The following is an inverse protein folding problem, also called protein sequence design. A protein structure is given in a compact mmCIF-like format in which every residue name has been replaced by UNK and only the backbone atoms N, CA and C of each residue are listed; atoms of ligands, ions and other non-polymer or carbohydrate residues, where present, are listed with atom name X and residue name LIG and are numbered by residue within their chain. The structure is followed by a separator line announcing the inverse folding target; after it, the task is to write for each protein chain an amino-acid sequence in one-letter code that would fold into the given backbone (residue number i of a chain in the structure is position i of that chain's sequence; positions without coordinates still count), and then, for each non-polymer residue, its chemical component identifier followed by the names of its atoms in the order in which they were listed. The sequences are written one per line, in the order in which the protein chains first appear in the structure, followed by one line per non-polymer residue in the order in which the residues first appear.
data_IF_456304921899
#
_entry.id   IF_456304921899
#
_cell.length_a   1.000
_cell.length_b   1.000
_cell.length_c   1.000
_cell.angle_alpha   90.00
_cell.angle_beta   90.00
_cell.angle_gamma   90.00
#
_symmetry.space_group_name_H-M   'P 1'
#
loop_
_entity.id
_entity.type
_entity.pdbx_description
1 polymer ?
#
# COMPACT_ATOMS: atom_id res chain seq x y z
N UNK A 1 -12.09 18.27 -13.08
CA UNK A 1 -12.56 16.90 -12.28
C UNK A 1 -12.90 17.63 -10.33
N UNK A 2 -13.48 17.28 -9.67
CA UNK A 2 -13.46 17.63 -8.51
C UNK A 2 -11.83 16.76 -7.58
N UNK A 3 -11.41 18.02 -7.09
CA UNK A 3 -10.63 17.53 -6.23
C UNK A 3 -10.54 17.12 -4.72
N UNK A 4 -10.53 15.48 -4.78
CA UNK A 4 -10.88 15.14 -3.54
C UNK A 4 -10.08 14.88 -2.27
N UNK A 5 -9.86 15.55 -1.23
CA UNK A 5 -8.70 15.31 0.27
C UNK A 5 -9.21 14.41 0.72
N UNK A 6 -10.28 13.29 0.14
CA UNK A 6 -10.74 12.12 0.75
C UNK A 6 -10.62 10.67 0.05
N UNK A 7 -10.81 9.93 0.77
CA UNK A 7 -10.52 8.99 -0.52
C UNK A 7 -12.00 8.72 -1.44
N UNK A 8 -12.13 8.07 -2.58
CA UNK A 8 -12.80 7.82 -3.19
C UNK A 8 -14.40 7.39 -3.14
N UNK A 9 -15.19 8.03 -3.19
CA UNK A 9 -16.41 8.09 -3.14
C UNK A 9 -17.38 6.72 -3.70
N UNK A 10 -16.54 6.58 -5.31
CA UNK A 10 -16.60 5.08 -6.33
C UNK A 10 -15.44 4.34 -6.20
N UNK A 11 -15.88 3.29 -6.17
CA UNK A 11 -14.80 2.10 -6.35
C UNK A 11 -14.24 2.07 -7.86
N UNK A 12 -13.23 2.30 -7.68
CA UNK A 12 -12.59 1.54 -9.10
C UNK A 12 -10.92 0.84 -8.63
N UNK A 13 -10.65 -0.11 -9.52
CA UNK A 13 -9.79 -0.97 -9.53
C UNK A 13 -8.52 -0.32 -9.42
N UNK A 14 -8.13 0.95 -10.05
CA UNK A 14 -7.18 2.18 -10.74
C UNK A 14 -7.28 3.16 -9.05
N UNK A 15 -8.09 2.85 -7.81
CA UNK A 15 -8.16 4.00 -7.45
C UNK A 15 -7.43 4.52 -6.59
N UNK A 16 -6.03 3.87 -6.51
CA UNK A 16 -4.58 4.27 -5.52
C UNK A 16 -4.09 5.22 -6.68
N UNK A 17 -4.22 5.04 -8.29
CA UNK A 17 -3.43 5.50 -9.24
C UNK A 17 -4.61 6.73 -9.30
N UNK A 18 -5.73 7.10 -9.10
CA UNK A 18 -6.72 7.60 -9.52
C UNK A 18 -6.59 8.69 -8.40
N UNK A 19 -6.24 8.88 -7.31
CA UNK A 19 -5.80 9.81 -6.04
C UNK A 19 -4.98 11.13 -6.63
N UNK A 20 -5.24 12.35 -6.39
CA UNK A 20 -4.90 13.38 -6.39
C UNK A 20 -3.42 13.27 -5.57
N UNK A 21 -2.52 13.61 -6.25
CA UNK A 21 -1.56 13.21 -6.02
C UNK A 21 -0.93 14.56 -4.78
N UNK A 22 -1.17 15.50 -4.85
CA UNK A 22 -1.32 16.52 -4.34
C UNK A 22 -1.98 16.95 -3.16
N UNK A 23 -3.06 15.76 -2.27
CA UNK A 23 -3.20 16.02 -1.15
C UNK A 23 -2.24 15.12 -0.61
N UNK A 24 -2.28 15.24 1.03
CA UNK A 24 -1.38 14.63 2.02
C UNK A 24 -1.84 13.10 2.07
N UNK A 25 -2.99 13.19 2.04
CA UNK A 25 -3.70 11.54 2.28
C UNK A 25 -3.02 10.89 0.97
N UNK A 26 -3.10 11.38 -0.32
CA UNK A 26 -2.44 10.49 -1.90
C UNK A 26 -1.26 10.36 -1.70
N UNK A 27 -0.86 11.37 -0.96
CA UNK A 27 0.97 10.92 -0.98
C UNK A 27 1.48 9.70 -0.13
N UNK A 28 0.78 9.85 1.08
CA UNK A 28 0.89 8.84 2.45
C UNK A 28 0.71 7.68 1.80
N UNK A 29 -0.51 7.21 1.32
CA UNK A 29 -1.01 6.36 0.96
C UNK A 29 -0.03 5.43 -0.31
N UNK A 30 0.13 6.16 -1.23
CA UNK A 30 1.32 5.78 -2.14
C UNK A 30 2.53 5.86 -1.78
N UNK A 31 2.81 6.20 -0.76
CA UNK A 31 4.44 6.30 -0.29
C UNK A 31 4.29 5.05 0.63
N UNK A 32 3.12 4.45 1.25
CA UNK A 32 2.97 3.54 2.30
C UNK A 32 2.58 2.09 1.20
N UNK A 33 2.21 2.03 -0.09
CA UNK A 33 2.12 0.96 -0.91
C UNK A 33 3.55 0.96 -1.47
N UNK A 34 4.28 1.81 -1.48
CA UNK A 34 5.73 1.82 -2.39
C UNK A 34 6.27 1.39 -1.23
N UNK A 35 6.43 1.63 0.02
CA UNK A 35 7.34 0.79 1.21
C UNK A 35 6.80 -0.44 1.56
N UNK A 36 5.58 -0.67 1.59
CA UNK A 36 5.66 -2.20 1.41
C UNK A 36 5.87 -3.21 0.38
N UNK A 37 5.39 -2.78 -0.51
CA UNK A 37 5.99 -3.43 -1.68
C UNK A 37 7.32 -3.89 -2.08
N UNK A 38 7.95 -2.16 -1.57
CA UNK A 38 9.60 -3.10 -1.69
C UNK A 38 10.11 -3.72 -0.48
N UNK A 39 9.42 -3.47 0.66
CA UNK A 39 9.77 -4.63 1.80
C UNK A 39 9.38 -6.22 1.68
N UNK A 40 8.28 -6.04 0.68
CA UNK A 40 7.83 -7.56 -0.02
C UNK A 40 8.86 -8.31 -0.96
N UNK A 41 9.92 -7.46 -1.19
CA UNK A 41 11.06 -7.72 -2.71
C UNK A 41 10.63 -7.07 -3.79
N UNK A 42 10.03 -6.06 -3.59
CA UNK A 42 9.99 -5.21 -4.66
C UNK A 42 8.83 -5.00 -5.66
N UNK A 43 8.13 -4.17 -6.40
CA UNK A 43 6.55 -4.66 -6.97
C UNK A 43 6.42 -5.07 -8.24
N UNK A 44 7.71 -5.37 -8.88
CA UNK A 44 7.61 -6.24 -10.24
C UNK A 44 7.99 -7.40 -9.86
N UNK A 45 8.79 -7.88 -7.88
CA UNK A 45 8.80 -9.37 -8.26
C UNK A 45 7.61 -9.80 -7.46
N UNK A 46 6.50 -9.06 -7.38
CA UNK A 46 4.96 -9.47 -6.52
C UNK A 46 4.84 -10.34 -7.26
N UNK A 47 3.83 -11.33 -7.07
CA UNK A 47 2.38 -12.02 -7.85
C UNK A 47 1.23 -11.17 -7.73
N UNK A 48 0.69 -11.25 -8.33
CA UNK A 48 -0.61 -10.28 -8.58
C UNK A 48 -1.73 -10.38 -7.46
N UNK A 49 -1.48 -11.17 -6.63
CA UNK A 49 -2.67 -11.50 -5.87
C UNK A 49 -1.77 -11.10 -4.57
N UNK A 50 -0.49 -10.99 -4.51
CA UNK A 50 0.60 -9.87 -3.11
C UNK A 50 0.50 -8.57 -3.56
N UNK A 51 0.31 -8.16 -4.61
CA UNK A 51 0.42 -6.69 -5.25
C UNK A 51 -1.60 -6.28 -5.16
N UNK A 52 -2.64 -6.87 -4.92
CA UNK A 52 -4.18 -6.69 -4.82
C UNK A 52 -3.90 -7.02 -3.02
N UNK A 53 -3.48 -8.27 -2.22
CA UNK A 53 -3.34 -7.94 -0.50
C UNK A 53 -2.73 -6.34 -0.48
N UNK A 54 -1.84 -5.99 -0.64
CA UNK A 54 -0.89 -4.86 -0.89
C UNK A 54 -1.66 -3.44 -0.61
N UNK A 55 -2.49 -3.59 -1.87
CA UNK A 55 -3.36 -2.54 -2.11
C UNK A 55 -4.50 -2.17 -1.25
N UNK A 56 -5.14 -3.42 -0.79
CA UNK A 56 -6.48 -3.55 0.62
C UNK A 56 -5.22 -3.10 1.77
N UNK A 57 -4.68 -3.93 1.99
CA UNK A 57 -3.76 -3.20 3.33
C UNK A 57 -3.79 -1.49 3.98
N UNK A 58 -3.11 -0.75 2.85
CA UNK A 58 -3.25 0.22 2.44
C UNK A 58 -4.15 0.73 2.66
N UNK A 59 -5.16 0.24 1.39
CA UNK A 59 -6.61 0.79 2.29
C UNK A 59 -7.17 0.89 3.12
N UNK A 60 -7.03 -0.16 3.85
CA UNK A 60 -7.54 -0.47 5.36
C UNK A 60 -6.91 0.58 6.83
N UNK A 61 -5.79 0.87 6.31
CA UNK A 61 -4.64 1.70 7.42
C UNK A 61 -5.38 3.11 7.19
N UNK A 62 -5.93 3.57 5.55
CA UNK A 62 -6.23 5.12 5.60
C UNK A 62 -7.88 4.89 5.72
N UNK A 63 -8.71 3.78 5.70
CA UNK A 63 -9.80 3.95 6.51
C UNK A 63 -9.92 3.99 8.07
N UNK A 64 -8.90 3.21 8.72
CA UNK A 64 -8.52 2.95 9.68
C UNK A 64 -8.12 4.92 10.54
N UNK A 65 -7.12 5.12 9.71
CA UNK A 65 -6.98 6.98 10.08
C UNK A 65 -7.77 7.72 10.18
N UNK A 66 -9.07 7.30 9.38
CA UNK A 66 -10.04 8.81 9.46
C UNK A 66 -10.87 8.18 9.95
N UNK A 67 -10.74 7.22 10.80
CA UNK A 67 -11.92 6.89 11.58
C UNK A 67 -11.47 7.64 13.12
N UNK A 68 -10.40 7.10 13.16
CA UNK A 68 -9.16 7.60 14.56
C UNK A 68 -9.01 9.09 14.33
N UNK A 69 -8.78 9.85 13.21
CA UNK A 69 -8.93 11.42 13.17
C UNK A 69 -10.06 11.91 13.62
N UNK A 70 -11.61 11.30 12.87
CA UNK A 70 -13.14 11.51 13.70
C UNK A 70 -12.96 11.63 14.98
N UNK A 71 -12.54 10.28 15.55
CA UNK A 71 -12.95 10.08 17.03
C UNK A 71 -11.78 11.74 17.89
N UNK A 72 -10.64 12.17 17.13
CA UNK A 72 -9.94 12.56 17.53
C UNK A 72 -10.33 14.14 17.77
N UNK A 73 -11.32 14.80 16.53
CA UNK A 73 -12.96 15.63 16.86
C UNK A 73 -13.76 15.68 17.98
N UNK A 74 -13.87 14.38 18.59
CA UNK A 74 -14.99 14.23 19.32
C UNK A 74 -16.30 13.74 18.70
N UNK A 75 -16.08 13.11 17.14
CA UNK A 75 -17.20 12.89 16.31
C UNK A 75 -17.44 11.44 16.79
N UNK A 76 -18.88 10.94 16.65
CA UNK A 76 -19.03 9.81 16.66
C UNK A 76 -18.80 8.55 15.86
N UNK A 77 -18.23 7.34 16.70
CA UNK A 77 -17.47 6.87 15.11
C UNK A 77 -17.82 4.98 15.77
N UNK A 78 -18.41 4.43 14.86
CA UNK A 78 -18.69 2.62 15.35
C UNK A 78 -17.43 1.71 15.96
N UNK A 79 -16.90 2.03 17.04
CA UNK A 79 -15.57 1.28 17.46
C UNK A 79 -15.84 -0.65 17.23
N UNK A 80 -16.71 -0.95 16.91
CA UNK A 80 -16.77 -1.98 16.27
C UNK A 80 -16.56 -2.50 15.10
N UNK A 81 -17.49 -1.22 14.53
CA UNK A 81 -16.53 -0.83 12.56
C UNK A 81 -14.70 -1.12 13.04
N UNK A 82 -14.45 -0.27 13.88
CA UNK A 82 -12.95 -0.11 13.75
C UNK A 82 -12.29 -0.99 14.21
N UNK A 83 -13.11 -2.32 14.96
CA UNK A 83 -12.09 -3.27 15.17
C UNK A 83 -12.16 -4.05 14.41
N UNK A 84 -13.42 -4.46 13.44
CA UNK A 84 -13.06 -4.91 12.21
C UNK A 84 -12.57 -5.11 11.58
N UNK A 85 -12.04 -3.68 11.48
CA UNK A 85 -10.93 -3.26 10.21
C UNK A 85 -9.39 -3.45 10.73
N UNK A 86 -9.36 -3.36 12.16
CA UNK A 86 -7.91 -3.64 12.28
C UNK A 86 -8.01 -5.09 12.08
N UNK A 87 -8.93 -5.66 12.82
CA UNK A 87 -8.48 -7.28 12.53
C UNK A 87 -8.38 -7.71 11.16
N UNK A 88 -9.05 -7.13 10.50
CA UNK A 88 -8.87 -7.57 8.82
C UNK A 88 -7.45 -7.24 8.50
N UNK A 89 -7.01 -5.97 8.76
CA UNK A 89 -5.87 -5.65 8.43
C UNK A 89 -4.78 -6.38 8.92
N UNK A 90 -4.91 -6.87 10.13
CA UNK A 90 -3.57 -7.56 10.86
C UNK A 90 -3.73 -9.27 10.12
N UNK A 91 -5.46 -9.96 9.65
CA UNK A 91 -5.24 -10.56 8.80
C UNK A 91 -4.39 -10.77 7.15
N UNK A 92 -4.50 -9.26 6.84
CA UNK A 92 -3.81 -9.09 5.58
C UNK A 92 -2.19 -9.23 5.82
N UNK A 93 -1.30 -8.67 6.88
CA UNK A 93 0.02 -8.53 6.87
C UNK A 93 0.56 -9.89 7.79
N UNK A 94 -0.39 -10.33 8.00
CA UNK A 94 0.18 -12.18 8.46
C UNK A 94 -0.09 -13.21 7.10
N UNK A 95 -1.24 -13.05 6.09
CA UNK A 95 -0.76 -13.30 4.81
C UNK A 95 0.07 -12.33 3.83
N UNK A 96 0.95 -11.37 3.91
CA UNK A 96 1.44 -10.70 3.44
C UNK A 96 2.99 -10.93 3.96
N UNK A 97 3.36 -11.18 5.05
CA UNK A 97 4.56 -11.32 6.31
C UNK A 97 4.70 -10.12 6.46
N UNK A 98 5.37 -10.11 7.78
CA UNK A 98 5.70 -8.98 8.33
C UNK A 98 7.53 -8.44 8.34
N UNK A 99 8.07 -9.38 7.51
CA UNK A 99 10.04 -9.93 7.48
C UNK A 99 9.87 -9.28 6.38
N UNK A 100 10.65 -8.02 6.33
CA UNK A 100 11.53 -7.47 4.88
C UNK A 100 12.16 -9.05 4.45
N UNK A 101 11.65 -8.86 3.08
CA UNK A 101 12.27 -9.35 1.75
C UNK A 101 13.38 -8.55 1.21
N UNK A 102 14.72 -9.07 1.01
CA UNK A 102 15.15 -8.36 0.48
C UNK A 102 14.94 -8.45 -1.50
N UNK A 103 15.32 -7.09 -2.19
CA UNK A 103 14.77 -7.65 -3.15
C UNK A 103 16.00 -7.49 -4.47
N UNK A 104 16.25 -8.71 -4.97
CA UNK A 104 17.08 -9.03 -6.09
C UNK A 104 17.61 -8.86 -6.74
N UNK A 105 18.94 -8.08 -6.21
CA UNK A 105 20.11 -6.85 -7.48
C UNK A 105 20.55 -7.35 -7.57
N UNK A 106 20.50 -7.14 -9.41
CA UNK A 106 21.91 -7.77 -10.14
C UNK A 106 23.12 -7.19 -9.24
N UNK A 107 24.18 -7.81 -9.41
CA UNK A 107 25.71 -7.61 -9.22
C UNK A 107 26.02 -7.09 -10.29
N UNK A 108 27.32 -6.06 -10.40
CA UNK A 108 28.21 -5.50 -11.00
C UNK A 108 29.06 -6.40 -11.87
N UNK A 109 29.30 -7.31 -11.26
CA UNK A 109 29.75 -8.69 -11.86
C UNK A 109 28.71 -9.02 -12.82
N UNK A 110 27.47 -9.63 -12.47
CA UNK A 110 26.13 -10.11 -13.29
C UNK A 110 26.28 -9.16 -14.47
N UNK A 111 25.97 -8.08 -14.30
CA UNK A 111 26.08 -6.81 -15.57
C UNK A 111 27.15 -6.78 -16.66
N UNK A 112 28.15 -7.24 -15.70
CA UNK A 112 29.99 -7.80 -17.03
C UNK A 112 29.82 -8.73 -17.64
N UNK A 113 29.05 -9.58 -17.09
CA UNK A 113 29.34 -10.69 -17.90
C UNK A 113 28.11 -10.98 -18.48
N UNK A 114 26.68 -10.57 -18.44
CA UNK A 114 25.67 -10.42 -19.49
C UNK A 114 26.77 -9.22 -20.58
N UNK A 115 27.21 -8.59 -20.32
CA UNK A 115 27.66 -7.42 -21.37
C UNK A 115 28.48 -7.79 -22.33
N UNK A 116 29.65 -9.29 -21.50
CA UNK A 116 30.35 -9.76 -22.14
C UNK A 116 30.07 -10.61 -23.73
N UNK A 117 28.56 -11.71 -23.04
CA UNK A 117 27.94 -12.56 -23.64
C UNK A 117 27.54 -11.86 -24.86
N UNK A 118 26.89 -10.60 -24.53
CA UNK A 118 26.26 -9.58 -25.93
C UNK A 118 27.38 -9.53 -26.93
N UNK A 119 28.24 -9.63 -26.85
CA UNK A 119 29.39 -9.26 -27.77
C UNK A 119 30.27 -10.62 -28.87
#
# INVERSE_FOLDING_TARGET
MPRSTELPTEYSHDWLERLDGRTRLAQAVRQRYTALTTDLGGHENLSYQRRSLAKRAVWMEATIEQAEAALARGDEVDHGAITQKINSLLGLYKTLGLDRVAQPVESIKDILDKHKAAQ
#
